data_IF_085957240542
#
_entry.id   IF_085957240542
#
_cell.length_a   1.000
_cell.length_b   1.000
_cell.length_c   1.000
_cell.angle_alpha   90.00
_cell.angle_beta   90.00
_cell.angle_gamma   90.00
#
_symmetry.space_group_name_H-M   'P 1'
#
loop_
_entity.id
_entity.type
_entity.pdbx_description
1 polymer ?
#
# COMPACT_ATOMS: atom_id res chain seq x y z
N UNK A 1 16.21 20.08 9.61
CA UNK A 1 16.72 19.66 7.98
C UNK A 1 15.97 18.73 8.04
N UNK A 2 14.84 18.76 6.99
CA UNK A 2 13.99 17.49 6.61
C UNK A 2 14.93 16.38 5.60
N UNK A 3 14.43 15.02 6.02
CA UNK A 3 14.87 13.88 5.45
C UNK A 3 14.35 13.86 4.28
N UNK A 4 15.72 13.47 3.17
CA UNK A 4 15.44 13.42 1.34
C UNK A 4 15.81 12.63 0.86
N UNK A 5 15.68 11.77 0.02
CA UNK A 5 16.03 10.79 -1.23
C UNK A 5 15.88 11.03 -2.39
N UNK A 6 17.06 11.40 -3.10
CA UNK A 6 17.15 12.07 -4.43
C UNK A 6 17.42 11.14 -5.33
N UNK A 7 18.28 10.16 -5.30
CA UNK A 7 18.74 9.28 -5.72
C UNK A 7 17.50 7.98 -6.00
N UNK A 8 17.39 7.92 -7.22
CA UNK A 8 16.63 7.12 -7.60
C UNK A 8 16.65 5.45 -7.50
N UNK A 9 17.67 4.83 -6.92
CA UNK A 9 17.85 3.30 -6.66
C UNK A 9 17.87 3.50 -5.19
N UNK A 10 18.26 4.54 -4.27
CA UNK A 10 17.93 4.64 -2.88
C UNK A 10 16.32 4.78 -2.93
N UNK A 11 15.19 5.39 -3.63
CA UNK A 11 14.03 5.65 -3.50
C UNK A 11 13.53 4.03 -3.75
N UNK A 12 13.92 2.90 -4.94
CA UNK A 12 13.49 1.86 -5.06
C UNK A 12 13.63 0.84 -3.81
N UNK A 13 14.77 1.12 -3.29
CA UNK A 13 15.39 0.16 -2.32
C UNK A 13 14.28 0.63 -1.19
N UNK A 14 13.96 2.07 -0.91
CA UNK A 14 12.81 2.34 0.09
C UNK A 14 12.09 1.47 -0.19
N UNK A 15 11.55 1.57 -0.94
CA UNK A 15 9.91 0.73 -1.67
C UNK A 15 10.05 -0.03 -1.57
N UNK A 16 11.06 -0.97 -1.61
CA UNK A 16 10.96 -2.59 -1.48
C UNK A 16 10.99 -2.57 0.09
N UNK A 17 11.81 -2.02 0.98
CA UNK A 17 11.76 -1.84 2.16
C UNK A 17 10.28 -1.84 2.99
N UNK A 18 9.43 -0.77 2.27
CA UNK A 18 8.09 -0.62 3.00
C UNK A 18 7.29 -1.65 2.17
N UNK A 19 6.81 -1.97 1.17
CA UNK A 19 6.23 -2.96 0.50
C UNK A 19 6.60 -4.82 1.56
N UNK A 20 7.99 -4.52 2.05
CA UNK A 20 8.16 -6.06 3.08
C UNK A 20 7.49 -5.81 4.11
N UNK A 21 7.83 -4.41 4.73
CA UNK A 21 7.23 -4.19 6.56
C UNK A 21 5.67 -4.16 5.97
N UNK A 22 5.07 -3.68 5.01
CA UNK A 22 3.39 -3.77 4.93
C UNK A 22 2.76 -4.60 4.52
N UNK A 23 3.55 -6.03 3.54
CA UNK A 23 3.00 -7.36 3.09
C UNK A 23 3.89 -8.40 3.50
N UNK A 24 4.08 -8.27 4.93
CA UNK A 24 4.89 -9.56 5.39
C UNK A 24 3.72 -10.44 5.76
N UNK A 25 4.00 -12.06 5.26
CA UNK A 25 3.06 -13.05 5.63
C UNK A 25 3.40 -13.01 7.34
N UNK A 26 4.67 -12.56 7.84
CA UNK A 26 4.42 -12.45 9.41
C UNK A 26 5.03 -11.69 10.07
N UNK A 27 4.57 -10.66 10.25
CA UNK A 27 5.23 -9.62 10.55
C UNK A 27 5.50 -9.82 11.87
N UNK A 28 6.78 -8.81 12.47
CA UNK A 28 7.29 -8.34 14.00
C UNK A 28 6.27 -7.39 14.23
N UNK A 29 5.91 -6.88 13.83
CA UNK A 29 4.80 -5.33 14.03
C UNK A 29 3.95 -5.61 13.35
N UNK A 30 2.32 -6.83 13.46
CA UNK A 30 1.59 -6.19 13.22
C UNK A 30 0.80 -5.25 12.60
N UNK A 31 1.24 -4.01 13.59
CA UNK A 31 0.50 -2.18 13.68
C UNK A 31 1.01 -2.15 12.19
N UNK A 32 2.19 -2.05 11.82
CA UNK A 32 2.90 -1.03 10.43
C UNK A 32 2.01 -1.99 9.17
N UNK A 33 1.42 -2.69 9.19
CA UNK A 33 0.33 -2.78 7.94
C UNK A 33 -0.59 -2.12 7.85
N UNK A 34 -1.45 -2.11 8.86
CA UNK A 34 -2.39 -0.76 8.89
C UNK A 34 -2.42 0.31 9.17
N UNK A 35 -1.01 0.94 9.48
CA UNK A 35 -0.75 2.04 9.98
C UNK A 35 -1.03 3.24 9.45
N UNK A 36 -2.08 4.11 9.41
CA UNK A 36 -2.35 5.46 8.46
C UNK A 36 -1.16 6.03 7.92
N UNK A 37 -0.30 6.30 9.29
CA UNK A 37 1.69 6.84 8.64
C UNK A 37 2.14 6.08 7.70
N UNK A 38 2.07 5.04 7.84
CA UNK A 38 3.07 4.26 7.17
C UNK A 38 2.44 3.88 5.90
N UNK A 39 0.99 4.19 5.46
CA UNK A 39 0.12 4.43 4.09
C UNK A 39 0.57 5.23 3.82
N UNK A 40 0.73 6.73 4.60
CA UNK A 40 0.98 7.79 4.22
C UNK A 40 2.22 7.88 3.11
N UNK A 41 3.29 7.47 4.30
CA UNK A 41 4.77 6.92 3.33
C UNK A 41 4.61 6.65 2.33
N UNK A 42 4.23 4.96 2.47
CA UNK A 42 4.60 3.77 1.24
C UNK A 42 3.80 5.00 0.04
N UNK A 43 2.61 5.32 -0.51
CA UNK A 43 2.35 6.27 -1.11
C UNK A 43 2.96 7.84 -1.45
N UNK A 44 3.69 8.34 -0.91
CA UNK A 44 4.50 9.39 -0.72
C UNK A 44 5.62 8.67 -1.64
N UNK A 45 6.64 7.39 -1.30
CA UNK A 45 7.50 6.86 -1.79
C UNK A 45 7.26 6.48 -3.13
N UNK A 46 6.12 5.81 -3.92
CA UNK A 46 5.42 5.68 -4.98
C UNK A 46 5.44 6.73 -6.03
N UNK A 47 4.59 7.85 -5.56
CA UNK A 47 4.66 9.35 -5.88
C UNK A 47 5.75 9.55 -6.18
N UNK A 48 6.59 9.80 -5.47
CA UNK A 48 8.26 10.40 -5.90
C UNK A 48 9.15 9.28 -6.57
N UNK A 49 8.46 8.08 -6.84
CA UNK A 49 9.34 6.94 -7.88
C UNK A 49 8.39 7.54 -9.36
N UNK A 50 7.23 7.82 -9.38
CA UNK A 50 6.88 7.94 -10.63
C UNK A 50 7.56 9.32 -10.66
N UNK A 51 7.20 10.77 -10.21
CA UNK A 51 7.36 11.68 -10.49
C UNK A 51 8.93 11.51 -10.94
N UNK A 52 9.93 10.74 -10.62
CA UNK A 52 11.39 10.55 -10.96
C UNK A 52 11.34 9.69 -12.45
N UNK A 53 10.15 8.87 -12.90
CA UNK A 53 10.24 8.22 -13.89
C UNK A 53 9.54 9.01 -15.49
N UNK A 54 8.73 9.55 -14.93
CA UNK A 54 7.69 10.53 -15.62
C UNK A 54 9.23 12.01 -16.23
N UNK A 55 9.74 12.16 -15.20
CA UNK A 55 10.97 13.15 -16.00
C UNK A 55 11.65 12.39 -16.68
N UNK A 56 12.27 11.11 -16.46
CA UNK A 56 12.71 10.46 -17.48
C UNK A 56 12.90 9.64 -18.97
N UNK A 57 11.40 9.23 -18.67
CA UNK A 57 10.92 8.19 -19.58
C UNK A 57 9.25 9.06 -20.44
N UNK A 58 8.72 10.23 -19.65
CA UNK A 58 7.69 10.65 -19.70
C UNK A 58 6.29 10.32 -19.42
N UNK A 59 5.20 10.49 -19.55
CA UNK A 59 3.73 10.53 -19.22
C UNK A 59 3.67 8.81 -19.05
N UNK A 60 4.34 8.01 -20.17
CA UNK A 60 3.77 6.46 -20.17
C UNK A 60 4.30 6.10 -19.02
N UNK A 61 5.16 6.35 -18.15
CA UNK A 61 5.86 5.69 -16.87
C UNK A 61 4.53 5.73 -15.73
N UNK A 62 3.68 6.67 -15.75
CA UNK A 62 2.68 7.08 -15.20
C UNK A 62 1.95 5.91 -15.11
N UNK A 63 1.15 5.78 -16.16
CA UNK A 63 0.35 4.85 -16.68
C UNK A 63 0.36 3.38 -15.99
N UNK A 64 1.70 3.21 -16.40
CA UNK A 64 2.43 1.96 -15.78
C UNK A 64 2.55 1.61 -14.31
N UNK A 65 2.61 2.68 -13.76
CA UNK A 65 2.56 2.25 -11.94
C UNK A 65 1.07 2.67 -11.49
N UNK A 66 0.51 3.45 -12.35
CA UNK A 66 -1.02 3.26 -12.01
C UNK A 66 -1.93 1.91 -12.21
N UNK A 67 -1.64 1.13 -13.48
CA UNK A 67 -1.53 -0.11 -13.95
C UNK A 67 -0.98 -0.89 -12.51
N UNK A 68 0.64 -0.87 -12.02
CA UNK A 68 0.91 -1.56 -10.96
C UNK A 68 0.18 -1.28 -9.72
N UNK A 69 -0.08 -0.01 -9.29
CA UNK A 69 -0.66 -0.05 -7.98
C UNK A 69 -2.06 -0.38 -7.75
N UNK A 70 -2.71 -1.38 -9.16
CA UNK A 70 -4.11 -1.73 -8.96
C UNK A 70 -4.06 -3.27 -8.00
N UNK A 71 -4.43 -3.47 -6.78
CA UNK A 71 -5.07 -4.40 -6.31
C UNK A 71 -5.81 -5.53 -7.16
N UNK A 72 -5.09 -6.62 -6.88
CA UNK A 72 -6.32 -7.78 -7.93
C UNK A 72 -6.14 -8.69 -6.70
N UNK A 73 -7.41 -10.06 -6.56
CA UNK A 73 -7.57 -11.37 -5.79
C UNK A 73 -6.41 -12.03 -6.31
N UNK A 74 -5.56 -11.87 -7.42
CA UNK A 74 -4.66 -12.87 -8.39
C UNK A 74 -2.84 -12.65 -7.21
N UNK A 75 -3.16 -11.14 -6.37
CA UNK A 75 -1.74 -10.64 -5.78
C UNK A 75 -1.44 -11.62 -4.72
N UNK A 76 -0.35 -11.47 -4.20
CA UNK A 76 0.05 -12.19 -3.10
C UNK A 76 -0.05 -11.07 -1.72
N UNK A 77 -0.28 -9.50 -2.51
CA UNK A 77 -0.97 -9.03 -1.65
C UNK A 77 -2.31 -9.12 -0.96
N UNK A 78 -2.89 -8.87 -1.85
CA UNK A 78 -4.59 -9.43 -1.28
C UNK A 78 -4.71 -10.34 -0.43
N UNK A 79 -3.91 -11.36 -0.46
CA UNK A 79 -3.99 -12.25 0.30
C UNK A 79 -3.86 -12.13 1.86
N UNK A 80 -2.28 -11.68 1.72
CA UNK A 80 -1.93 -10.98 3.15
C UNK A 80 -2.95 -10.04 3.72
N UNK A 81 -3.74 -8.91 3.25
CA UNK A 81 -4.85 -8.27 3.41
C UNK A 81 -5.79 -9.13 4.15
N UNK A 82 -6.47 -9.86 3.35
CA UNK A 82 -7.09 -11.00 3.41
C UNK A 82 -7.19 -11.96 5.17
N UNK A 83 -5.94 -12.24 4.93
CA UNK A 83 -5.50 -12.79 6.38
C UNK A 83 -5.50 -11.95 7.76
N UNK A 84 -4.93 -10.85 7.18
CA UNK A 84 -5.00 -9.86 8.22
C UNK A 84 -6.56 -9.58 8.51
N UNK A 85 -7.25 -9.32 8.22
CA UNK A 85 -8.91 -8.84 8.35
C UNK A 85 -9.21 -10.17 9.11
N UNK A 86 -8.61 -11.56 9.08
CA UNK A 86 -9.57 -12.90 9.72
C UNK A 86 -8.63 -12.73 10.74
N UNK A 87 -7.44 -12.37 10.76
CA UNK A 87 -7.04 -12.34 12.03
C UNK A 87 -7.10 -11.58 13.37
N UNK A 88 -7.63 -10.37 13.11
CA UNK A 88 -8.11 -9.61 14.06
C UNK A 88 -9.53 -9.50 13.65
N UNK A 89 -10.14 -9.51 14.40
CA UNK A 89 -11.74 -8.71 14.37
C UNK A 89 -12.35 -7.59 14.87
N UNK A 90 -11.15 -6.82 15.62
CA UNK A 90 -11.24 -5.77 15.93
C UNK A 90 -12.06 -4.44 15.56
N UNK A 91 -11.80 -4.74 14.06
CA UNK A 91 -12.35 -3.46 13.28
C UNK A 91 -13.99 -3.96 12.66
N UNK A 92 -14.19 -4.99 12.84
CA UNK A 92 -15.73 -5.29 12.78
C UNK A 92 -16.98 -4.54 13.79
N UNK A 93 -16.45 -4.06 15.06
CA UNK A 93 -16.76 -2.58 15.92
C UNK A 93 -16.91 -1.39 15.73
N UNK A 94 -15.85 -1.59 14.58
CA UNK A 94 -15.64 0.08 13.98
C UNK A 94 -16.87 0.45 12.95
N UNK A 95 -17.27 1.53 12.66
CA UNK A 95 -18.67 2.37 11.59
C UNK A 95 -17.61 1.37 10.15
N UNK A 96 -18.74 2.00 9.47
CA UNK A 96 -18.04 1.59 7.60
C UNK A 96 -17.28 2.42 6.96
N UNK A 97 -17.34 3.64 7.75
CA UNK A 97 -16.46 4.62 6.72
C UNK A 97 -14.94 4.20 7.47
N UNK A 98 -14.88 3.49 8.82
CA UNK A 98 -13.12 3.24 9.46
C UNK A 98 -13.18 2.19 8.95
N UNK A 99 -13.95 0.97 8.82
CA UNK A 99 -13.32 0.00 7.91
C UNK A 99 -12.99 -0.55 6.56
N UNK A 100 -13.32 0.28 5.99
CA UNK A 100 -13.18 1.19 4.60
C UNK A 100 -11.86 1.83 4.54
N UNK A 101 -11.57 2.71 4.79
CA UNK A 101 -10.44 3.22 5.77
C UNK A 101 -9.41 2.52 5.82
N UNK A 102 -9.77 1.72 6.62
CA UNK A 102 -8.60 0.47 7.35
C UNK A 102 -8.18 -0.19 5.93
N UNK A 103 -9.30 -0.70 5.20
CA UNK A 103 -8.92 -1.68 4.15
C UNK A 103 -8.06 -0.96 3.26
N UNK A 104 -8.08 0.30 3.11
CA UNK A 104 -7.32 1.40 2.10
C UNK A 104 -5.85 1.43 2.65
N UNK A 105 -5.84 1.74 4.23
CA UNK A 105 -4.12 1.70 4.89
C UNK A 105 -3.99 0.35 4.63
N UNK A 106 -4.45 -0.98 5.05
CA UNK A 106 -3.98 -2.21 4.34
C UNK A 106 -3.59 -2.30 3.12
N UNK A 107 -4.15 -1.95 2.11
CA UNK A 107 -3.71 -1.93 0.59
C UNK A 107 -2.75 -1.23 0.28
N UNK A 108 -2.36 -0.08 1.16
CA UNK A 108 -1.50 1.02 0.75
C UNK A 108 0.34 0.26 0.06
N UNK A 109 0.96 1.09 -0.80
CA UNK A 109 0.60 1.96 -1.56
C UNK A 109 0.00 1.54 -2.69
N UNK A 110 -0.69 0.65 -2.99
CA UNK A 110 -2.02 -0.58 -3.57
C UNK A 110 -3.03 0.23 -3.36
N UNK A 111 -3.41 0.68 -4.93
CA UNK A 111 -4.94 0.86 -4.80
C UNK A 111 -5.99 0.03 -4.70
N UNK A 112 -6.98 0.41 -3.90
CA UNK A 112 -8.26 -1.11 -4.14
C UNK A 112 -9.30 -0.33 -4.26
N UNK A 113 -10.27 -0.90 -5.16
CA UNK A 113 -11.80 -0.58 -5.84
C UNK A 113 -13.01 -0.77 -4.24
N UNK A 114 -13.88 -0.09 -4.39
CA UNK A 114 -14.77 -0.12 -3.42
C UNK A 114 -15.84 -1.60 -3.67
N UNK A 115 -15.62 -2.02 -5.20
CA UNK A 115 -15.64 -3.97 -4.97
C UNK A 115 -15.23 -4.55 -4.38
N UNK A 116 -13.63 -4.33 -4.58
CA UNK A 116 -12.60 -5.41 -3.61
C UNK A 116 -12.51 -5.13 -2.30
N UNK A 117 -13.35 -3.67 -2.15
CA UNK A 117 -12.80 -3.74 -0.04
C UNK A 117 -14.37 -4.04 0.14
N UNK A 118 -15.37 -3.86 -0.71
CA UNK A 118 -16.57 -5.25 -0.65
C UNK A 118 -16.48 -6.57 -0.16
N UNK A 119 -15.58 -7.24 -0.77
CA UNK A 119 -15.06 -8.50 -0.77
C UNK A 119 -14.31 -9.10 0.22
N UNK A 120 -13.47 -7.99 0.66
CA UNK A 120 -12.30 -7.95 1.96
C UNK A 120 -13.39 -7.98 3.35
N UNK A 121 -14.36 -7.34 2.78
CA UNK A 121 -15.21 -6.97 4.33
C UNK A 121 -16.15 -8.11 5.09
N UNK A 122 -16.72 -8.41 3.58
CA UNK A 122 -17.66 -9.66 3.74
C UNK A 122 -16.98 -11.26 4.18
#
# INVERSE_FOLDING_TARGET
MAFSINNYDELIALHRVVMEAKFSTDPNDPVIQGSPLVSTVANQVVEALIEMEVEKEGEASRLKWQEWRQLSPERREYQIIQAKLKSDFSWKKWNPDEQVKYVRDLASPLQVTDELISNLLN
#
